data_IF_603692620334
#
_entry.id   IF_603692620334
#
_cell.length_a   1.000
_cell.length_b   1.000
_cell.length_c   1.000
_cell.angle_alpha   90.00
_cell.angle_beta   90.00
_cell.angle_gamma   90.00
#
_symmetry.space_group_name_H-M   'P 1'
#
loop_
_entity.id
_entity.type
_entity.pdbx_description
1 polymer ?
#
# COMPACT_ATOMS: atom_id res chain seq x y z
N UNK A 1 55.93 29.38 -18.18
CA UNK A 1 54.57 28.62 -19.27
C UNK A 1 54.25 27.63 -17.94
N UNK A 2 53.13 28.16 -17.05
CA UNK A 2 52.47 27.02 -16.48
C UNK A 2 51.42 26.49 -16.84
N UNK A 3 51.28 25.29 -16.72
CA UNK A 3 50.32 24.34 -17.25
C UNK A 3 49.14 24.49 -15.99
N UNK A 4 47.92 24.92 -16.14
CA UNK A 4 46.77 25.20 -15.31
C UNK A 4 46.07 23.67 -15.52
N UNK A 5 46.47 22.64 -14.42
CA UNK A 5 45.21 21.44 -15.00
C UNK A 5 44.01 21.88 -14.38
N UNK A 6 43.20 22.33 -15.01
CA UNK A 6 41.54 21.98 -15.11
C UNK A 6 41.40 20.47 -14.76
N UNK A 7 40.88 20.38 -12.88
CA UNK A 7 40.53 19.29 -12.59
C UNK A 7 38.54 19.94 -12.61
N UNK A 8 38.33 18.99 -13.88
CA UNK A 8 36.64 18.64 -13.81
C UNK A 8 36.18 18.06 -12.89
N UNK A 9 34.88 18.39 -12.32
CA UNK A 9 34.38 18.02 -10.90
C UNK A 9 34.27 16.15 -11.01
N UNK A 10 34.57 15.62 -10.42
CA UNK A 10 34.66 14.15 -10.48
C UNK A 10 32.90 14.19 -9.92
N UNK A 11 32.67 13.38 -10.45
CA UNK A 11 30.93 12.80 -10.59
C UNK A 11 31.12 11.98 -9.39
N UNK A 12 30.68 12.32 -8.55
CA UNK A 12 30.65 11.43 -7.32
C UNK A 12 29.43 10.56 -7.32
N UNK A 13 29.72 9.06 -7.85
CA UNK A 13 29.01 8.21 -8.19
C UNK A 13 27.73 8.23 -6.25
N UNK A 14 26.78 8.55 -6.59
CA UNK A 14 25.56 8.83 -5.82
C UNK A 14 25.31 7.78 -5.46
N UNK A 15 25.64 6.78 -4.86
CA UNK A 15 24.74 5.44 -4.67
C UNK A 15 23.28 5.35 -3.74
N UNK A 16 22.58 4.81 -4.53
CA UNK A 16 20.83 4.58 -4.25
C UNK A 16 20.59 3.16 -3.79
N UNK A 17 19.77 4.49 -3.01
CA UNK A 17 19.12 3.30 -1.57
C UNK A 17 17.99 2.84 -2.07
N UNK A 18 17.66 1.80 -2.37
CA UNK A 18 16.22 1.16 -2.86
C UNK A 18 14.92 0.97 -1.69
N UNK A 19 13.79 1.22 -1.86
CA UNK A 19 12.52 1.24 -0.60
C UNK A 19 11.37 0.79 -1.86
N UNK A 20 10.92 -0.49 -1.69
CA UNK A 20 10.21 -1.15 -2.33
C UNK A 20 8.68 -0.90 -1.63
N UNK A 21 7.57 -0.32 -1.86
CA UNK A 21 6.18 -0.18 -1.60
C UNK A 21 5.24 -0.96 -2.46
N UNK A 22 4.64 -1.92 -1.90
CA UNK A 22 3.73 -3.45 -2.29
C UNK A 22 2.29 -2.92 -2.26
N UNK A 23 1.49 -3.09 -3.31
CA UNK A 23 0.07 -3.87 -2.39
C UNK A 23 0.02 -4.99 -2.33
N UNK A 24 -0.78 -5.66 -2.46
CA UNK A 24 -0.87 -7.39 -2.03
C UNK A 24 -1.56 -7.90 -2.95
N UNK A 25 -3.17 -7.56 -2.68
CA UNK A 25 -4.05 -8.75 -3.98
C UNK A 25 -4.03 -8.40 -5.11
N UNK A 26 -3.49 -9.31 -6.37
CA UNK A 26 -3.51 -9.21 -7.62
C UNK A 26 -1.84 -8.12 -7.93
N UNK A 27 -1.17 -7.78 -6.86
CA UNK A 27 0.42 -7.36 -7.03
C UNK A 27 1.44 -8.59 -6.28
N UNK A 28 1.38 -8.32 -5.33
CA UNK A 28 2.26 -9.57 -4.59
C UNK A 28 1.94 -11.08 -4.68
N UNK A 29 0.46 -11.18 -4.47
CA UNK A 29 -0.05 -12.23 -4.81
C UNK A 29 -0.97 -12.56 -5.94
N UNK A 30 -1.36 -13.68 -6.34
CA UNK A 30 -1.89 -14.13 -7.45
C UNK A 30 -3.42 -13.34 -6.99
N UNK A 31 -4.36 -12.88 -7.83
CA UNK A 31 -6.11 -12.47 -7.43
C UNK A 31 -6.91 -13.47 -7.16
N UNK A 32 -6.53 -15.03 -7.95
CA UNK A 32 -7.58 -15.97 -7.54
C UNK A 32 -7.02 -17.13 -6.11
N UNK A 33 -6.01 -16.81 -6.34
CA UNK A 33 -5.03 -18.10 -5.56
C UNK A 33 -4.75 -17.85 -4.13
N UNK A 34 -4.62 -16.45 -4.53
CA UNK A 34 -3.40 -15.90 -3.20
C UNK A 34 -1.83 -16.52 -3.00
N UNK A 35 -1.34 -17.34 -4.07
CA UNK A 35 0.18 -17.50 -4.44
C UNK A 35 0.45 -16.40 -4.38
N UNK A 36 1.89 -16.83 -3.95
CA UNK A 36 3.45 -15.63 -3.55
C UNK A 36 4.90 -16.13 -4.11
N UNK A 37 4.37 -17.88 -4.45
CA UNK A 37 5.73 -18.49 -4.64
C UNK A 37 6.29 -18.02 -5.29
N UNK A 38 6.39 -17.72 -6.80
CA UNK A 38 7.16 -17.20 -7.79
C UNK A 38 8.34 -16.01 -7.12
N UNK A 39 7.23 -15.06 -6.18
CA UNK A 39 7.67 -13.68 -5.62
C UNK A 39 9.29 -14.07 -4.64
N UNK A 40 9.32 -15.06 -3.90
CA UNK A 40 9.97 -15.44 -2.94
C UNK A 40 11.51 -15.89 -2.96
N UNK A 41 12.16 -16.03 -4.20
CA UNK A 41 13.31 -15.91 -4.58
C UNK A 41 13.96 -14.27 -4.55
N UNK A 42 12.91 -13.59 -5.30
CA UNK A 42 13.08 -12.15 -5.48
C UNK A 42 13.44 -11.16 -3.84
N UNK A 43 12.14 -11.86 -2.82
CA UNK A 43 11.97 -11.27 -1.37
C UNK A 43 13.21 -11.72 -0.30
N UNK A 44 13.79 -13.04 -0.99
CA UNK A 44 15.09 -13.18 -0.28
C UNK A 44 16.13 -12.60 -1.01
N UNK A 45 16.23 -12.04 -2.40
CA UNK A 45 17.46 -11.30 -2.71
C UNK A 45 16.99 -10.23 -1.77
N UNK A 46 15.95 -9.41 -1.94
CA UNK A 46 16.13 -8.03 -0.98
C UNK A 46 16.35 -8.01 0.15
N UNK A 47 15.75 -8.98 0.94
CA UNK A 47 16.15 -9.12 2.20
C UNK A 47 17.67 -9.30 2.60
N UNK A 48 18.27 -10.22 1.80
CA UNK A 48 20.00 -10.22 1.49
C UNK A 48 20.86 -8.92 1.44
N UNK A 49 19.91 -8.17 0.99
CA UNK A 49 20.84 -6.74 -0.01
C UNK A 49 20.36 -5.53 1.13
N UNK A 50 19.39 -6.18 2.27
CA UNK A 50 19.05 -5.22 2.93
C UNK A 50 18.05 -3.99 2.27
N UNK A 51 17.33 -4.63 1.26
CA UNK A 51 16.13 -3.66 0.56
C UNK A 51 15.22 -4.13 1.09
N UNK A 52 14.31 -2.88 1.93
CA UNK A 52 13.10 -2.94 2.42
C UNK A 52 12.06 -2.97 1.33
N UNK A 53 11.06 -4.18 1.32
CA UNK A 53 9.74 -4.16 1.14
C UNK A 53 8.68 -3.92 2.20
N UNK A 54 7.64 -2.69 1.74
CA UNK A 54 6.62 -2.43 2.86
C UNK A 54 5.09 -2.89 1.95
N UNK A 55 4.58 -3.29 1.95
CA UNK A 55 3.32 -3.96 1.99
C UNK A 55 2.20 -2.87 2.73
N UNK A 56 1.54 -2.37 1.37
CA UNK A 56 0.96 -0.78 1.82
C UNK A 56 -0.61 -1.66 0.67
N UNK A 57 -1.78 -2.11 2.10
CA UNK A 57 -2.79 -2.76 1.82
C UNK A 57 -3.95 -2.22 2.16
N UNK A 58 -5.23 -2.77 1.39
CA UNK A 58 -6.34 -2.38 1.95
C UNK A 58 -6.87 -3.47 3.16
N UNK A 59 -6.28 -4.41 2.90
CA UNK A 59 -6.25 -5.53 4.65
C UNK A 59 -5.99 -4.91 5.55
N UNK A 60 -6.51 -5.74 6.53
CA UNK A 60 -6.74 -5.46 8.43
C UNK A 60 -5.25 -5.69 8.76
N UNK A 61 -4.78 -5.52 9.95
CA UNK A 61 -3.62 -5.58 10.38
C UNK A 61 -3.41 -7.36 10.23
N UNK A 62 -4.86 -8.39 10.63
CA UNK A 62 -5.01 -9.44 11.45
C UNK A 62 -4.33 -10.18 9.97
N UNK A 63 -4.88 -10.25 9.00
CA UNK A 63 -4.53 -10.23 7.53
C UNK A 63 -3.03 -10.22 7.59
N UNK A 64 -2.84 -9.20 7.75
CA UNK A 64 -1.39 -8.77 7.10
C UNK A 64 -0.62 -9.24 8.09
N UNK A 65 -0.69 -9.67 9.27
CA UNK A 65 0.20 -9.88 10.04
C UNK A 65 1.00 -11.53 9.95
N UNK A 66 -0.72 -12.67 9.52
CA UNK A 66 -0.48 -13.95 9.34
C UNK A 66 0.40 -13.71 8.10
N UNK A 67 0.52 -13.00 6.92
CA UNK A 67 0.91 -12.96 5.40
C UNK A 67 2.37 -12.84 5.99
N UNK A 68 2.92 -11.70 6.59
CA UNK A 68 4.04 -10.90 6.19
C UNK A 68 5.13 -12.25 7.40
N UNK A 69 4.72 -12.86 8.39
CA UNK A 69 5.17 -13.93 8.78
C UNK A 69 5.34 -15.13 7.70
N UNK A 70 4.37 -15.44 7.07
CA UNK A 70 4.75 -16.61 6.35
C UNK A 70 5.46 -16.21 5.13
N UNK A 71 5.83 -14.87 4.65
CA UNK A 71 6.27 -14.60 3.51
C UNK A 71 8.09 -14.40 3.71
N UNK A 72 8.03 -14.12 5.08
CA UNK A 72 9.43 -13.71 5.85
C UNK A 72 9.71 -12.06 5.69
N UNK A 73 9.02 -11.38 5.36
CA UNK A 73 8.89 -9.80 5.85
C UNK A 73 9.21 -9.70 7.32
N UNK A 74 9.74 -8.80 7.68
CA UNK A 74 10.00 -8.14 9.18
C UNK A 74 9.56 -6.68 9.41
N UNK A 75 9.39 -5.40 8.02
CA UNK A 75 9.49 -4.66 8.46
C UNK A 75 8.33 -3.70 8.42
N UNK A 76 8.19 -2.32 8.66
CA UNK A 76 7.16 -1.57 8.66
C UNK A 76 6.15 -2.59 7.85
N UNK A 77 4.95 -2.42 7.64
CA UNK A 77 3.66 -2.36 7.10
C UNK A 77 2.20 -1.46 6.95
N UNK A 78 1.40 -1.49 6.19
CA UNK A 78 0.09 -0.27 5.78
C UNK A 78 -0.54 -1.13 5.89
N UNK A 79 -1.89 -0.38 6.60
CA UNK A 79 -2.81 -1.28 6.35
C UNK A 79 -4.19 -0.29 6.48
N UNK A 80 -5.51 -1.00 5.77
CA UNK A 80 -6.79 -0.23 5.58
C UNK A 80 -6.51 0.68 4.81
N UNK A 81 -5.86 0.47 3.44
CA UNK A 81 -5.74 1.84 2.55
C UNK A 81 -4.90 3.04 3.32
N UNK A 82 -4.04 2.99 3.85
CA UNK A 82 -3.07 3.81 4.37
C UNK A 82 -3.60 4.81 5.29
N UNK A 83 -4.35 3.67 6.41
CA UNK A 83 -5.22 4.74 7.56
C UNK A 83 -4.36 4.15 8.66
N UNK A 84 -3.06 3.34 8.75
CA UNK A 84 -2.61 3.28 9.85
C UNK A 84 -1.20 2.33 9.32
N UNK A 85 0.02 3.30 9.53
CA UNK A 85 1.06 2.36 9.80
C UNK A 85 1.91 1.57 11.03
N UNK A 86 1.89 0.46 11.14
CA UNK A 86 2.45 -0.51 11.67
C UNK A 86 4.33 -0.74 11.62
N UNK A 87 4.75 -0.14 12.64
CA UNK A 87 6.23 -0.63 12.63
C UNK A 87 7.17 -1.19 13.61
N UNK A 88 7.34 -2.19 13.21
CA UNK A 88 7.88 -3.44 14.27
C UNK A 88 9.28 -2.72 15.13
N UNK A 89 8.91 -2.33 16.79
CA UNK A 89 9.69 -1.78 17.52
C UNK A 89 10.75 -2.42 17.76
N UNK A 90 11.29 -3.72 17.48
CA UNK A 90 12.62 -4.26 17.43
C UNK A 90 13.71 -4.18 16.54
N UNK A 91 12.66 -4.30 15.00
CA UNK A 91 13.13 -4.50 14.20
C UNK A 91 13.48 -3.16 13.44
N UNK A 92 13.21 -2.26 13.45
CA UNK A 92 13.19 -0.48 13.11
C UNK A 92 14.66 -0.38 13.23
N UNK A 93 15.31 0.08 11.67
CA UNK A 93 16.28 0.92 11.32
C UNK A 93 16.62 2.21 11.83
N UNK A 94 15.25 2.95 12.24
CA UNK A 94 15.45 4.44 12.58
C UNK A 94 14.71 4.62 13.86
N UNK A 95 15.15 5.56 14.24
CA UNK A 95 14.24 6.13 15.76
C UNK A 95 12.89 5.80 15.46
N UNK A 96 12.18 5.25 16.45
CA UNK A 96 10.48 5.63 16.05
C UNK A 96 10.00 6.75 16.26
N UNK A 97 9.36 6.90 15.36
CA UNK A 97 8.47 8.47 15.17
C UNK A 97 7.46 8.35 16.23
N UNK A 98 6.75 9.16 16.75
CA UNK A 98 5.81 9.99 17.57
C UNK A 98 4.40 8.68 16.93
N UNK A 99 3.68 8.34 17.86
CA UNK A 99 2.72 7.24 17.43
C UNK A 99 2.68 6.75 19.05
N UNK A 100 1.08 5.72 18.83
CA UNK A 100 0.62 4.82 20.18
C UNK A 100 1.52 3.30 20.13
N UNK A 101 2.26 2.67 21.19
CA UNK A 101 2.44 1.66 21.24
C UNK A 101 1.42 0.46 21.55
N UNK A 102 1.38 -0.12 20.39
CA UNK A 102 0.09 -1.78 20.45
C UNK A 102 1.36 -2.77 20.27
N UNK A 103 1.16 -3.60 21.27
CA UNK A 103 2.57 -4.65 21.40
C UNK A 103 3.58 -4.65 20.52
N UNK A 104 3.98 -5.65 19.75
CA UNK A 104 5.21 -5.08 19.16
C UNK A 104 5.54 -3.87 17.87
N UNK A 105 3.99 -3.56 18.38
CA UNK A 105 4.40 -2.27 17.14
C UNK A 105 4.55 -0.55 17.85
N UNK A 106 4.78 0.01 16.96
CA UNK A 106 4.94 1.64 17.36
C UNK A 106 3.89 2.07 16.13
N UNK A 107 2.40 2.40 16.47
CA UNK A 107 1.45 2.25 15.75
C UNK A 107 1.38 4.16 14.90
N UNK A 108 1.52 4.33 13.83
CA UNK A 108 0.91 5.89 13.39
C UNK A 108 -0.36 5.83 13.03
N UNK A 109 -1.27 6.30 13.26
CA UNK A 109 -2.67 6.48 13.08
C UNK A 109 -2.52 7.51 12.10
N UNK A 110 -3.09 7.28 10.69
CA UNK A 110 -3.15 8.46 9.93
C UNK A 110 -4.76 8.49 9.23
N UNK A 111 -5.60 7.59 9.70
CA UNK A 111 -6.91 7.80 9.79
C UNK A 111 -7.45 8.05 11.11
N UNK A 112 -9.09 7.77 10.52
CA UNK A 112 -9.58 7.36 11.99
C UNK A 112 -10.21 5.86 12.60
N UNK A 113 -10.23 5.89 14.30
CA UNK A 113 -10.88 4.75 14.84
C UNK A 113 -11.62 4.49 13.96
N UNK A 114 -12.04 2.98 13.78
CA UNK A 114 -13.13 2.33 13.21
C UNK A 114 -15.03 2.74 13.74
N UNK A 115 -14.86 2.56 14.75
CA UNK A 115 -16.24 3.28 15.57
C UNK A 115 -16.94 4.50 15.00
N UNK A 116 -15.51 5.74 14.54
CA UNK A 116 -15.55 6.83 13.96
C UNK A 116 -15.94 6.70 12.24
N UNK A 117 -15.61 5.63 11.52
CA UNK A 117 -15.38 5.52 10.44
C UNK A 117 -16.90 4.40 10.14
N UNK A 118 -17.40 4.31 11.49
CA UNK A 118 -18.58 3.09 11.14
C UNK A 118 -19.80 4.53 11.66
N UNK A 119 -19.98 5.14 12.14
CA UNK A 119 -21.16 6.38 12.63
C UNK A 119 -21.00 7.35 11.33
N UNK A 120 -19.59 7.58 10.99
CA UNK A 120 -19.90 8.41 9.52
C UNK A 120 -20.42 7.68 8.66
N UNK A 121 -20.06 6.85 8.15
CA UNK A 121 -21.09 5.59 7.43
C UNK A 121 -22.50 5.65 6.94
N UNK A 122 -22.75 5.84 8.59
CA UNK A 122 -24.44 5.88 9.15
C UNK A 122 -25.34 7.15 8.79
N UNK A 123 -24.07 7.94 8.83
CA UNK A 123 -24.23 9.81 9.18
C UNK A 123 -24.49 10.28 7.44
N UNK A 124 -23.50 9.40 6.49
CA UNK A 124 -23.25 9.85 5.22
C UNK A 124 -24.76 9.34 4.31
N UNK A 125 -25.26 8.18 4.72
CA UNK A 125 -26.10 7.52 4.39
C UNK A 125 -27.55 7.73 4.56
N UNK A 126 -27.51 8.82 5.57
CA UNK A 126 -28.48 9.04 6.40
C UNK A 126 -28.61 11.15 5.25
N UNK A 127 -27.76 11.28 4.82
CA UNK A 127 -27.65 12.82 4.01
C UNK A 127 -27.81 12.42 2.75
N UNK A 128 -27.31 11.35 2.31
CA UNK A 128 -27.75 11.03 0.88
C UNK A 128 -29.21 10.51 0.60
N UNK A 129 -29.28 9.96 1.69
CA UNK A 129 -31.20 9.45 1.46
C UNK A 129 -30.97 7.90 1.16
N UNK A 130 -29.41 7.12 1.15
CA UNK A 130 -29.61 6.03 0.75
C UNK A 130 -29.11 5.32 2.24
N UNK A 131 -29.25 3.75 1.95
CA UNK A 131 -28.45 2.97 2.87
C UNK A 131 -27.55 2.52 2.42
N UNK A 132 -26.50 2.63 3.16
CA UNK A 132 -24.75 2.13 2.75
C UNK A 132 -24.77 1.05 3.72
N UNK A 133 -24.94 0.17 3.20
CA UNK A 133 -24.30 -1.42 3.85
C UNK A 133 -22.88 -1.61 4.17
N UNK A 134 -22.14 -0.84 5.32
CA UNK A 134 -20.65 -1.81 5.19
C UNK A 134 -20.33 -3.13 6.18
N UNK A 135 -19.26 -3.53 5.90
CA UNK A 135 -18.99 -4.64 6.81
C UNK A 135 -19.35 -5.12 8.06
N UNK A 136 -19.11 -3.79 8.65
CA UNK A 136 -19.63 -3.85 10.26
C UNK A 136 -21.15 -4.60 10.33
N UNK A 137 -21.75 -4.23 9.53
CA UNK A 137 -23.36 -4.73 8.79
C UNK A 137 -23.85 -6.06 8.44
N UNK A 138 -22.43 -6.59 8.13
CA UNK A 138 -22.60 -7.71 7.46
C UNK A 138 -22.04 -9.22 8.55
N UNK A 139 -23.67 -9.75 8.67
CA UNK A 139 -22.68 -11.57 9.45
C UNK A 139 -21.41 -12.06 8.04
N UNK A 140 -20.47 -13.08 8.95
CA UNK A 140 -19.14 -13.59 8.51
C UNK A 140 -19.45 -14.10 6.93
N UNK A 141 -20.83 -14.98 7.48
CA UNK A 141 -21.03 -15.47 6.04
C UNK A 141 -21.50 -14.72 4.69
N UNK A 142 -22.06 -13.62 5.24
CA UNK A 142 -22.13 -12.71 3.74
C UNK A 142 -20.83 -12.62 3.10
N UNK A 143 -19.90 -11.74 4.21
CA UNK A 143 -18.76 -11.81 3.94
C UNK A 143 -18.18 -12.61 3.17
N UNK A 144 -18.18 -13.89 3.29
CA UNK A 144 -18.11 -14.91 2.48
C UNK A 144 -18.39 -14.78 1.54
N UNK A 145 -20.10 -15.01 1.27
CA UNK A 145 -20.51 -15.06 0.11
C UNK A 145 -20.09 -13.59 -1.06
N UNK A 146 -19.58 -12.41 -0.49
CA UNK A 146 -19.30 -11.27 -1.64
C UNK A 146 -17.71 -11.28 -1.98
N UNK A 147 -17.11 -11.91 -0.90
CA UNK A 147 -15.22 -11.69 -1.22
C UNK A 147 -15.33 -13.33 -1.61
N UNK A 148 -15.46 -14.92 -1.78
CA UNK A 148 -15.11 -15.60 -1.73
C UNK A 148 -14.12 -16.51 -1.06
N UNK A 149 -13.86 -15.50 0.23
CA UNK A 149 -12.80 -15.96 1.41
C UNK A 149 -13.24 -16.67 2.32
N UNK A 150 -12.26 -17.65 2.51
CA UNK A 150 -12.60 -18.40 3.57
C UNK A 150 -13.07 -18.38 4.80
N UNK A 151 -13.82 -18.79 5.84
CA UNK A 151 -14.35 -17.99 7.28
C UNK A 151 -13.26 -17.53 7.86
N UNK A 152 -11.75 -18.31 8.00
CA UNK A 152 -10.94 -17.71 8.62
C UNK A 152 -10.67 -16.52 8.43
N UNK A 153 -10.39 -16.40 6.89
CA UNK A 153 -9.57 -14.91 6.24
C UNK A 153 -11.14 -13.74 6.20
N UNK A 154 -12.21 -14.45 6.21
CA UNK A 154 -13.51 -13.55 6.21
C UNK A 154 -13.83 -12.82 7.92
N UNK A 155 -13.68 -13.77 8.97
CA UNK A 155 -13.12 -13.45 10.35
C UNK A 155 -12.16 -12.14 10.49
N UNK A 156 -10.94 -12.21 9.67
CA UNK A 156 -9.95 -11.35 9.77
C UNK A 156 -10.20 -9.78 9.33
N UNK A 157 -11.04 -9.95 8.10
CA UNK A 157 -10.95 -9.10 6.85
C UNK A 157 -11.96 -7.92 8.13
N UNK A 158 -12.92 -8.93 8.66
CA UNK A 158 -13.58 -8.59 9.96
C UNK A 158 -13.35 -7.08 11.02
N UNK A 159 -11.98 -7.67 11.24
CA UNK A 159 -11.16 -6.98 12.65
C UNK A 159 -10.67 -5.95 12.01
N UNK A 160 -10.74 -4.75 11.70
CA UNK A 160 -11.52 -3.48 11.34
C UNK A 160 -10.89 -2.68 12.33
N UNK A 161 -9.97 -1.78 12.16
CA UNK A 161 -9.51 -0.59 13.22
C UNK A 161 -9.66 0.77 12.69
N UNK A 162 -9.58 0.68 11.44
CA UNK A 162 -9.71 2.52 10.59
C UNK A 162 -10.13 2.62 9.56
N UNK A 163 -11.48 1.49 8.89
CA UNK A 163 -11.96 2.06 8.25
C UNK A 163 -13.35 0.84 7.59
N UNK A 164 -13.78 1.25 7.19
CA UNK A 164 -15.22 0.43 6.94
C UNK A 164 -15.57 0.75 5.19
N UNK A 165 -15.05 -0.96 5.00
CA UNK A 165 -15.55 -1.02 3.60
C UNK A 165 -17.36 -1.44 3.52
N UNK A 166 -17.57 -0.97 2.27
CA UNK A 166 -19.43 -0.82 2.25
C UNK A 166 -19.21 -1.26 0.77
N UNK A 167 -20.34 -1.91 0.23
CA UNK A 167 -20.74 -1.62 -0.90
C UNK A 167 -21.06 -0.78 -1.81
N UNK A 168 -20.48 -0.30 -3.03
CA UNK A 168 -20.81 0.29 -3.81
C UNK A 168 -21.89 0.95 -4.30
N UNK A 169 -22.94 1.93 -3.33
CA UNK A 169 -24.37 1.91 -4.13
C UNK A 169 -24.08 2.38 -5.85
N UNK A 170 -25.18 1.38 -6.04
CA UNK A 170 -25.58 1.67 -7.38
C UNK A 170 -26.86 2.56 -7.14
N UNK A 171 -26.84 4.32 -8.65
CA UNK A 171 -27.77 4.79 -9.09
C UNK A 171 -27.87 6.10 -7.68
N UNK A 172 -26.49 6.24 -7.01
CA UNK A 172 -26.29 7.69 -6.32
C UNK A 172 -25.35 8.64 -7.04
N UNK A 173 -25.80 9.61 -6.99
CA UNK A 173 -24.99 10.95 -7.64
C UNK A 173 -23.57 10.86 -6.95
N UNK A 174 -22.73 10.48 -7.94
CA UNK A 174 -21.09 10.34 -7.10
C UNK A 174 -20.62 11.83 -6.62
N UNK A 175 -21.28 13.18 -7.26
CA UNK A 175 -21.25 14.17 -6.92
C UNK A 175 -21.68 14.44 -5.20
N UNK A 176 -22.85 14.04 -5.21
CA UNK A 176 -23.35 14.24 -4.18
C UNK A 176 -22.69 13.35 -2.98
N UNK A 177 -22.14 12.30 -3.39
CA UNK A 177 -21.82 11.46 -2.24
C UNK A 177 -19.73 11.68 -1.95
N UNK A 178 -19.32 12.16 -2.89
CA UNK A 178 -18.25 12.75 -2.76
C UNK A 178 -18.73 14.13 -2.04
N UNK A 179 -19.64 15.36 -2.16
CA UNK A 179 -19.50 16.26 -1.02
C UNK A 179 -19.63 15.98 0.53
N UNK A 180 -20.84 15.21 0.72
CA UNK A 180 -21.33 14.45 2.05
C UNK A 180 -20.07 13.66 2.56
N UNK A 181 -19.44 13.30 2.34
CA UNK A 181 -18.28 12.33 2.61
C UNK A 181 -17.33 13.03 3.12
N UNK A 182 -16.80 14.60 2.35
CA UNK A 182 -15.73 15.49 2.33
C UNK A 182 -16.15 16.28 3.34
N UNK A 183 -17.41 16.42 3.54
CA UNK A 183 -17.87 17.37 4.45
C UNK A 183 -18.16 17.16 5.75
N UNK A 184 -17.75 15.60 6.33
CA UNK A 184 -17.43 14.72 7.29
C UNK A 184 -16.35 14.45 7.89
N UNK A 185 -15.27 15.25 7.13
CA UNK A 185 -14.16 14.61 7.31
C UNK A 185 -13.60 12.66 6.74
N UNK A 186 -14.21 12.38 5.78
CA UNK A 186 -14.14 11.36 5.20
C UNK A 186 -13.20 11.43 3.79
N UNK A 187 -13.11 10.07 3.31
CA UNK A 187 -12.74 10.11 1.86
C UNK A 187 -13.60 8.58 1.45
N UNK A 188 -13.65 8.37 0.00
CA UNK A 188 -13.70 7.13 -0.30
C UNK A 188 -12.29 6.73 -1.15
N UNK A 189 -12.05 5.46 -0.92
CA UNK A 189 -10.83 4.65 -1.72
C UNK A 189 -12.00 4.06 -2.30
N UNK A 190 -12.45 3.72 -3.83
CA UNK A 190 -12.57 2.84 -4.76
C UNK A 190 -11.69 1.28 -4.74
N UNK A 191 -11.72 0.35 -4.06
CA UNK A 191 -11.32 -0.48 -4.79
C UNK A 191 -12.18 -1.68 -6.04
N UNK A 192 -11.66 -2.71 -6.24
CA UNK A 192 -12.20 -3.68 -7.24
C UNK A 192 -13.76 -4.28 -6.66
N UNK A 193 -14.01 -4.32 -5.24
CA UNK A 193 -15.03 -5.37 -5.16
C UNK A 193 -16.14 -3.96 -4.46
N UNK A 194 -15.49 -3.45 -3.26
CA UNK A 194 -15.64 -2.58 -2.57
C UNK A 194 -15.47 -0.97 -2.52
N UNK A 195 -16.42 -0.19 -1.95
CA UNK A 195 -15.37 1.17 -1.37
C UNK A 195 -15.18 1.38 -0.09
N UNK A 196 -13.84 1.93 0.61
CA UNK A 196 -13.69 2.14 1.61
C UNK A 196 -14.29 3.31 2.18
N UNK A 197 -14.51 3.48 3.46
CA UNK A 197 -14.84 4.99 3.84
C UNK A 197 -13.29 4.72 4.78
N UNK A 198 -12.23 6.08 4.51
CA UNK A 198 -11.45 6.27 5.83
C UNK A 198 -11.69 7.57 5.57
N UNK A 199 -10.74 7.82 7.18
CA UNK A 199 -10.22 9.37 7.04
C UNK A 199 -9.28 10.08 6.37
N UNK A 200 -10.38 11.37 5.84
CA UNK A 200 -9.67 12.52 4.59
C UNK A 200 -8.33 12.77 4.26
N UNK A 201 -7.19 12.33 6.10
CA UNK A 201 -5.92 12.53 5.80
C UNK A 201 -5.40 11.16 5.65
N UNK A 202 -6.10 9.98 5.72
CA UNK A 202 -5.45 8.90 5.22
C UNK A 202 -5.62 8.58 3.72
N UNK A 203 -4.58 7.79 3.34
CA UNK A 203 -4.16 7.17 2.13
C UNK A 203 -2.66 6.26 1.72
N UNK A 204 -2.95 5.38 0.53
CA UNK A 204 -1.32 4.69 0.44
C UNK A 204 -0.19 5.75 0.02
N UNK A 205 -0.58 7.07 0.01
CA UNK A 205 0.39 7.85 -0.75
C UNK A 205 0.43 8.45 0.54
N UNK A 206 -0.33 8.96 1.73
CA UNK A 206 0.07 9.38 2.94
C UNK A 206 1.36 8.55 3.22
N UNK A 207 1.04 7.62 3.38
CA UNK A 207 1.66 6.54 4.35
C UNK A 207 3.09 6.11 3.45
N UNK A 208 2.70 6.36 2.07
CA UNK A 208 4.19 6.26 1.42
C UNK A 208 5.10 7.33 2.13
N UNK A 209 4.76 8.51 2.13
CA UNK A 209 5.55 9.64 2.65
C UNK A 209 5.71 9.63 3.58
N UNK A 210 5.28 9.63 4.77
CA UNK A 210 6.11 9.11 6.37
C UNK A 210 6.92 8.00 6.35
N UNK A 211 6.53 6.95 5.63
CA UNK A 211 7.83 6.21 5.86
C UNK A 211 8.77 6.04 4.89
N UNK A 212 8.86 6.99 3.66
CA UNK A 212 10.27 7.17 2.62
C UNK A 212 11.17 8.37 3.45
N UNK A 213 10.16 9.35 4.18
CA UNK A 213 10.71 10.66 5.31
C UNK A 213 11.85 9.65 6.26
N UNK A 214 11.29 8.43 6.86
CA UNK A 214 11.73 8.08 7.69
C UNK A 214 12.71 7.22 7.33
N UNK A 215 12.97 6.56 6.43
CA UNK A 215 13.90 5.73 5.31
C UNK A 215 15.02 6.92 4.84
N UNK A 216 14.61 8.04 4.40
CA UNK A 216 15.38 8.77 3.81
C UNK A 216 16.76 9.72 5.01
N UNK A 217 16.17 9.68 6.35
CA UNK A 217 16.73 10.12 7.56
C UNK A 217 18.12 9.19 7.89
N UNK A 218 17.92 7.79 7.03
CA UNK A 218 18.96 7.45 7.78
C UNK A 218 20.33 7.57 6.44
N UNK A 219 19.83 7.93 5.40
CA UNK A 219 20.99 8.18 4.50
C UNK A 219 21.85 8.82 4.97
N UNK A 220 23.68 8.49 4.43
CA UNK A 220 24.59 9.66 4.72
C UNK A 220 24.43 10.77 3.16
N UNK A 221 24.93 12.15 3.66
CA UNK A 221 25.02 12.75 2.75
C UNK A 221 26.11 12.12 1.57
N UNK A 222 25.55 12.57 0.19
CA UNK A 222 25.83 11.77 -1.16
C UNK A 222 25.43 10.48 -1.56
N UNK A 223 23.77 9.77 -0.81
CA UNK A 223 23.43 9.30 -1.02
C UNK A 223 21.82 9.34 -1.07
N UNK A 224 21.11 9.12 -2.09
CA UNK A 224 19.55 9.41 -2.57
C UNK A 224 19.20 7.92 -2.15
N UNK A 225 17.57 8.05 -1.80
CA UNK A 225 16.38 7.21 -1.55
C UNK A 225 16.10 7.15 -3.22
N UNK A 226 15.79 5.67 -3.88
CA UNK A 226 14.80 5.89 -4.71
C UNK A 226 13.65 4.61 -4.05
N UNK A 227 12.34 5.56 -4.03
CA UNK A 227 11.29 4.54 -3.96
C UNK A 227 10.30 4.20 -4.77
N UNK A 228 10.25 2.71 -4.89
CA UNK A 228 9.66 1.65 -6.00
C UNK A 228 8.16 1.53 -5.66
N UNK A 229 7.13 1.82 -6.41
CA UNK A 229 5.73 1.25 -6.03
C UNK A 229 5.12 0.47 -7.09
N UNK A 230 4.41 -0.73 -6.48
CA UNK A 230 4.28 -1.58 -7.24
C UNK A 230 2.29 -1.52 -6.86
N UNK A 231 1.32 -1.68 -7.44
CA UNK A 231 0.32 -1.96 -7.74
C UNK A 231 -0.59 -2.54 -8.74
N UNK A 232 -2.07 -2.48 -8.68
CA UNK A 232 -2.84 -3.07 -9.89
C UNK A 232 -3.84 -2.43 -9.93
N UNK A 233 -4.54 -1.78 -8.97
CA UNK A 233 -5.97 -1.56 -9.26
C UNK A 233 -6.09 0.28 -8.87
N UNK A 234 -7.35 0.63 -8.50
CA UNK A 234 -7.55 2.48 -8.31
C UNK A 234 -7.09 2.63 -7.23
N UNK A 235 -7.00 2.27 -6.23
CA UNK A 235 -7.08 2.49 -5.03
C UNK A 235 -5.44 2.05 -4.73
N UNK A 236 -4.80 1.77 -5.78
CA UNK A 236 -2.77 2.30 -5.91
C UNK A 236 -2.24 3.43 -6.25
N UNK A 237 -3.27 4.01 -7.24
CA UNK A 237 -2.52 5.20 -7.88
C UNK A 237 -2.43 5.94 -6.89
N UNK A 238 -2.75 6.61 -5.62
CA UNK A 238 -2.16 7.49 -4.56
C UNK A 238 -1.01 7.03 -4.07
N UNK A 239 -0.46 5.70 -3.70
CA UNK A 239 0.81 5.11 -4.27
C UNK A 239 1.35 5.49 -5.01
N UNK A 240 1.08 4.90 -6.23
CA UNK A 240 1.85 5.31 -7.34
C UNK A 240 2.42 6.71 -7.81
N UNK A 241 1.61 7.29 -7.51
CA UNK A 241 1.96 9.14 -7.89
C UNK A 241 3.16 9.19 -6.69
N UNK A 242 3.50 8.65 -5.47
CA UNK A 242 4.23 9.31 -4.53
C UNK A 242 5.06 8.75 -4.47
N UNK A 243 5.88 7.78 -5.35
CA UNK A 243 7.00 7.11 -5.35
C UNK A 243 7.72 7.58 -7.28
N UNK A 244 9.08 7.09 -6.88
CA UNK A 244 10.14 7.64 -7.85
C UNK A 244 9.64 6.84 -8.98
N UNK A 245 9.58 5.18 -9.18
CA UNK A 245 9.58 4.45 -9.78
C UNK A 245 8.14 3.71 -9.96
N UNK A 246 7.04 4.12 -10.65
CA UNK A 246 5.91 3.06 -10.28
C UNK A 246 5.57 2.32 -11.68
N UNK A 247 5.15 1.55 -10.80
CA UNK A 247 4.86 0.21 -11.60
C UNK A 247 3.61 -0.54 -11.33
N UNK A 248 3.47 -1.11 -12.42
CA UNK A 248 1.44 -1.51 -12.96
C UNK A 248 1.11 -3.36 -13.03
N UNK A 249 1.25 -3.96 -12.05
CA UNK A 249 0.72 -5.15 -12.54
C UNK A 249 -0.54 -5.39 -13.19
N UNK A 250 -0.81 -6.07 -14.53
CA UNK A 250 -1.81 -6.39 -15.28
C UNK A 250 -2.54 -7.71 -14.40
N UNK A 251 -4.40 -7.63 -14.69
CA UNK A 251 -4.36 -8.81 -14.90
C UNK A 251 -4.38 -9.38 -15.93
N UNK A 252 -4.76 -10.69 -16.02
CA UNK A 252 -5.18 -11.60 -16.86
C UNK A 252 -5.48 -11.09 -18.56
N UNK A 253 -6.47 -9.53 -18.18
CA UNK A 253 -6.69 -8.98 -19.64
C UNK A 253 -6.05 -8.13 -19.86
N UNK A 254 -4.83 -7.78 -19.03
CA UNK A 254 -4.39 -6.24 -18.98
C UNK A 254 -4.27 -5.47 -17.84
N UNK A 255 -3.64 -4.49 -17.81
CA UNK A 255 -3.29 -3.31 -16.63
C UNK A 255 -5.31 -2.63 -16.48
N UNK A 256 -5.25 -2.64 -15.48
CA UNK A 256 -6.37 -1.34 -15.13
C UNK A 256 -6.62 -0.15 -16.12
N UNK A 257 -7.80 0.10 -16.31
CA UNK A 257 -7.94 1.18 -17.51
C UNK A 257 -7.45 2.37 -17.00
N UNK A 258 -7.52 2.59 -15.57
CA UNK A 258 -7.55 3.83 -14.75
C UNK A 258 -5.94 4.27 -14.75
N UNK A 259 -5.00 2.68 -14.94
CA UNK A 259 -3.69 2.96 -14.48
C UNK A 259 -3.20 2.93 -15.72
N UNK A 260 -3.39 2.80 -16.87
CA UNK A 260 -3.07 2.00 -18.54
C UNK A 260 -2.08 3.94 -18.91
N UNK A 261 -2.48 5.28 -18.80
CA UNK A 261 -2.39 5.99 -19.44
C UNK A 261 -1.56 7.35 -18.66
N UNK A 262 -1.08 6.57 -17.89
CA UNK A 262 -0.10 7.59 -16.72
C UNK A 262 1.04 7.38 -16.82
N UNK A 263 1.71 6.93 -18.05
CA UNK A 263 3.24 6.86 -18.45
C UNK A 263 4.26 5.68 -17.40
N UNK A 264 3.61 5.12 -16.41
CA UNK A 264 3.86 3.90 -15.46
C UNK A 264 4.47 3.09 -16.19
N UNK A 265 5.57 2.09 -15.46
CA UNK A 265 5.70 0.79 -16.14
C UNK A 265 4.71 -0.33 -16.08
N UNK A 266 4.88 -0.85 -17.04
CA UNK A 266 3.61 -1.83 -16.62
C UNK A 266 4.63 -3.58 -16.79
N UNK A 267 4.37 -4.14 -15.60
CA UNK A 267 4.93 -5.41 -15.63
C UNK A 267 4.40 -6.15 -16.67
N UNK A 268 5.39 -7.41 -17.13
CA UNK A 268 5.05 -7.88 -18.35
C UNK A 268 4.29 -9.33 -18.21
N UNK A 269 3.65 -9.69 -17.11
CA UNK A 269 2.74 -10.41 -16.57
C UNK A 269 2.32 -10.18 -15.33
N UNK A 270 0.80 -10.82 -14.92
CA UNK A 270 0.10 -10.73 -13.81
C UNK A 270 1.30 -11.41 -12.57
N UNK A 271 0.63 -10.98 -11.30
CA UNK A 271 1.14 -11.56 -10.23
C UNK A 271 1.21 -13.09 -9.67
N UNK A 272 1.88 -13.60 -9.37
CA UNK A 272 3.12 -13.15 -8.87
C UNK A 272 4.24 -12.75 -9.41
N UNK A 273 4.28 -13.61 -11.01
CA UNK A 273 5.67 -13.67 -11.55
C UNK A 273 5.98 -12.26 -12.18
N UNK A 274 4.82 -11.29 -12.78
CA UNK A 274 5.55 -10.12 -13.35
C UNK A 274 5.68 -9.26 -12.06
N UNK A 275 5.30 -9.55 -10.62
CA UNK A 275 5.99 -8.48 -9.56
C UNK A 275 7.73 -8.98 -9.56
N UNK A 276 7.74 -10.35 -9.42
CA UNK A 276 9.10 -10.82 -9.17
C UNK A 276 10.19 -10.40 -10.48
N UNK A 277 9.61 -10.45 -11.96
CA UNK A 277 10.01 -10.03 -12.85
C UNK A 277 10.41 -8.50 -12.95
N UNK A 278 9.37 -7.75 -12.52
CA UNK A 278 9.62 -6.03 -12.35
C UNK A 278 10.36 -6.30 -11.24
N UNK A 279 10.33 -6.34 -10.19
CA UNK A 279 11.43 -6.13 -9.28
C UNK A 279 13.07 -6.64 -9.77
N UNK A 280 13.23 -7.59 -10.16
CA UNK A 280 14.58 -8.14 -10.80
C UNK A 280 15.01 -6.78 -11.73
N UNK A 281 14.19 -6.48 -12.36
CA UNK A 281 14.67 -5.42 -13.63
C UNK A 281 15.09 -3.79 -13.01
N UNK A 282 14.02 -3.33 -12.06
CA UNK A 282 14.52 -2.65 -10.97
C UNK A 282 16.22 -2.45 -10.37
N UNK A 283 16.36 -3.78 -9.88
CA UNK A 283 17.88 -4.20 -9.18
C UNK A 283 18.74 -4.08 -10.33
N UNK A 284 18.76 -4.55 -11.50
CA UNK A 284 19.53 -4.76 -12.19
C UNK A 284 19.96 -3.16 -13.00
N UNK A 285 18.71 -2.39 -12.83
CA UNK A 285 18.89 -1.12 -13.79
C UNK A 285 19.71 -0.21 -12.48
N UNK A 286 19.71 -0.76 -11.07
CA UNK A 286 20.13 0.21 -9.99
C UNK A 286 21.59 -0.33 -9.75
N UNK A 287 21.91 -1.48 -10.03
CA UNK A 287 23.28 -1.90 -9.68
C UNK A 287 24.21 -0.76 -10.38
N UNK A 288 25.22 -0.83 -9.21
CA UNK A 288 27.01 0.41 -9.83
C UNK A 288 27.39 -0.97 -10.84
N UNK A 289 27.39 -0.03 -12.02
CA UNK A 289 28.58 -0.94 -13.47
C UNK A 289 29.88 -0.69 -12.30
#
# INVERSE_FOLDING_TARGET
>A
MMESAHHGPSGALTMTTLLFFTDLDGTLLNTETYSYQAALPVLATLKQQGIPVIPVTSKTRAEVETLIHTIGLDGPFVVENGSAVFIPRETCPFPLPEGEDDGPYRVLQLGVAYVMARAGLKAIAQEIGRPLKGFGDLAVEQVQQLTGLAETDAKQAKMREFSEPFLTPKNVDSEKLTAAVEAMGFRVVVGDRFSHLIGAAAGKGAAVHQLAALYGGLLSPGQALTTVGLGNSPNDIDMLENTDIAIVLPGEDGPHPRLCDRGWRIAPQPAPEGWATAVQAVLVETEPG
#
